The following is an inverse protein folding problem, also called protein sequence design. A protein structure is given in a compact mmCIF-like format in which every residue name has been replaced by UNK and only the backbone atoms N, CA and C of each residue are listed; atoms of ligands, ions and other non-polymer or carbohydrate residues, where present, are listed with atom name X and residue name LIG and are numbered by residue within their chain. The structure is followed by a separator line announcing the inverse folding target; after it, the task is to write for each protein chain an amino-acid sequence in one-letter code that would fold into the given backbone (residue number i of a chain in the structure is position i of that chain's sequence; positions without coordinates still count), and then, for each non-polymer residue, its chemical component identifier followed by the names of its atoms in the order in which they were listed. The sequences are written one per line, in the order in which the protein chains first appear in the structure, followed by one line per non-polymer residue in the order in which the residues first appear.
data_IF_293910229962
#
_entry.id   IF_293910229962
#
_cell.length_a   1.000
_cell.length_b   1.000
_cell.length_c   1.000
_cell.angle_alpha   90.00
_cell.angle_beta   90.00
_cell.angle_gamma   90.00
#
_symmetry.space_group_name_H-M   'P 1'
#
loop_
_entity.id
_entity.type
_entity.pdbx_description
1 polymer ?
#
# COMPACT_ATOMS: atom_id res chain seq x y z
N UNK A 1 1.03 -23.73 -2.79
CA UNK A 1 1.49 -22.55 -3.52
C UNK A 1 1.96 -23.12 -5.00
N UNK A 2 1.93 -22.47 -6.03
CA UNK A 2 2.69 -23.72 -7.34
C UNK A 2 3.95 -22.11 -7.66
N UNK A 3 5.07 -22.76 -6.77
CA UNK A 3 6.12 -21.65 -7.26
C UNK A 3 6.69 -21.39 -9.32
N UNK A 4 6.69 -22.44 -9.86
CA UNK A 4 6.64 -22.47 -11.24
C UNK A 4 5.22 -21.22 -12.06
N UNK A 5 4.04 -21.37 -11.86
CA UNK A 5 3.55 -20.48 -12.12
C UNK A 5 3.54 -19.00 -11.50
N UNK A 6 4.65 -18.63 -10.16
CA UNK A 6 4.59 -17.10 -9.98
C UNK A 6 5.59 -16.99 -10.91
N UNK A 7 6.91 -17.48 -11.39
CA UNK A 7 7.94 -17.65 -12.06
C UNK A 7 7.57 -16.98 -13.24
N UNK A 8 6.73 -17.69 -14.18
CA UNK A 8 6.06 -17.25 -15.25
C UNK A 8 5.43 -16.13 -15.50
N UNK A 9 4.43 -15.99 -14.47
CA UNK A 9 3.43 -14.39 -14.29
C UNK A 9 4.55 -13.33 -13.93
N UNK A 10 5.45 -13.64 -13.07
CA UNK A 10 6.56 -12.33 -13.40
C UNK A 10 7.35 -11.95 -14.40
N UNK A 11 7.75 -13.06 -14.97
CA UNK A 11 8.20 -12.90 -16.90
C UNK A 11 7.21 -11.93 -17.84
N UNK A 12 6.09 -12.78 -17.32
CA UNK A 12 4.89 -12.35 -18.83
C UNK A 12 4.18 -11.13 -18.54
N UNK A 13 3.90 -10.79 -16.98
CA UNK A 13 3.00 -9.93 -16.91
C UNK A 13 3.86 -8.34 -16.42
N UNK A 14 3.81 -7.33 -16.65
CA UNK A 14 4.71 -6.19 -16.22
C UNK A 14 4.07 -5.31 -15.26
N UNK A 15 2.74 -5.62 -14.69
CA UNK A 15 2.13 -5.42 -13.56
C UNK A 15 2.46 -6.20 -11.95
N UNK A 16 2.50 -8.00 -12.40
CA UNK A 16 3.21 -8.95 -11.83
C UNK A 16 4.99 -8.63 -11.41
N UNK A 17 5.70 -8.34 -12.37
CA UNK A 17 6.66 -8.00 -12.57
C UNK A 17 7.27 -6.78 -11.30
N UNK A 18 6.57 -5.85 -11.53
CA UNK A 18 6.65 -4.44 -10.99
C UNK A 18 6.06 -4.89 -9.49
N UNK A 19 4.83 -5.43 -8.65
CA UNK A 19 4.55 -5.66 -7.58
C UNK A 19 5.43 -6.95 -6.67
N UNK A 20 6.16 -7.78 -7.45
CA UNK A 20 6.80 -8.73 -6.84
C UNK A 20 8.25 -8.03 -6.66
N UNK A 21 8.69 -6.99 -7.52
CA UNK A 21 9.99 -6.30 -6.92
C UNK A 21 9.44 -5.37 -5.64
N UNK A 22 8.38 -5.08 -5.88
CA UNK A 22 7.99 -4.25 -4.61
C UNK A 22 8.01 -5.32 -3.09
N UNK A 23 7.43 -5.82 -3.83
CA UNK A 23 6.95 -6.90 -2.52
C UNK A 23 8.37 -7.39 -1.86
N UNK A 24 9.13 -8.09 -2.91
CA UNK A 24 10.27 -8.56 -2.34
C UNK A 24 11.48 -8.00 -1.56
N UNK A 25 11.14 -6.33 -1.88
CA UNK A 25 12.33 -5.55 -1.17
C UNK A 25 11.64 -5.02 0.35
N UNK A 26 10.36 -5.35 0.74
CA UNK A 26 9.84 -4.91 1.83
C UNK A 26 10.84 -5.53 2.98
N UNK A 27 10.79 -4.39 3.61
CA UNK A 27 11.44 -5.39 5.13
C UNK A 27 10.63 -6.51 5.89
N UNK A 28 9.30 -5.73 6.07
CA UNK A 28 8.59 -7.00 6.43
C UNK A 28 6.86 -7.12 5.61
N UNK A 29 6.71 -8.59 6.25
CA UNK A 29 5.43 -9.23 5.39
C UNK A 29 4.07 -8.21 5.90
N UNK A 30 3.16 -8.37 5.21
CA UNK A 30 1.68 -7.91 5.62
C UNK A 30 0.94 -9.08 5.31
N UNK A 31 0.43 -9.43 6.63
CA UNK A 31 -1.14 -9.98 6.80
C UNK A 31 -2.26 -9.79 5.50
N UNK A 32 -2.69 -8.45 5.16
CA UNK A 32 -3.41 -8.05 3.80
C UNK A 32 -2.58 -6.65 3.03
N UNK A 33 -2.98 -6.88 1.70
CA UNK A 33 -2.78 -5.94 0.62
C UNK A 33 -4.09 -5.26 0.18
N UNK A 34 -3.65 -4.06 -0.02
CA UNK A 34 -5.31 -2.57 -0.17
C UNK A 34 -4.76 -2.49 -1.84
N UNK A 35 -5.84 -2.86 -2.63
CA UNK A 35 -5.56 -2.84 -3.67
C UNK A 35 -4.95 -1.13 -3.96
N UNK A 36 -5.52 -0.15 -3.55
CA UNK A 36 -5.20 1.13 -3.42
C UNK A 36 -3.64 1.38 -3.08
N UNK A 37 -3.23 0.73 -2.01
CA UNK A 37 -1.74 0.90 -1.91
C UNK A 37 -0.78 0.38 -2.27
N UNK A 38 -1.28 -0.83 -3.33
CA UNK A 38 -0.45 -1.50 -4.12
C UNK A 38 -0.50 -0.18 -5.42
N UNK A 39 -1.15 -0.01 -5.84
CA UNK A 39 -1.24 0.99 -6.92
C UNK A 39 -0.52 1.65 -6.69
N UNK A 40 -0.52 2.87 -5.50
CA UNK A 40 0.46 3.98 -5.66
C UNK A 40 2.45 3.60 -5.32
N UNK A 41 2.34 2.08 -4.36
CA UNK A 41 3.28 1.39 -4.25
C UNK A 41 4.07 1.39 -5.64
N UNK A 42 3.33 0.66 -6.41
CA UNK A 42 4.06 0.09 -7.66
C UNK A 42 4.03 1.53 -9.01
N UNK A 43 3.40 2.18 -8.71
CA UNK A 43 3.40 3.20 -9.46
C UNK A 43 4.89 3.62 -10.09
N UNK A 44 5.32 3.46 -11.06
CA UNK A 44 6.90 4.05 -11.43
C UNK A 44 6.55 5.54 -12.36
N UNK A 45 7.06 6.40 -12.42
CA UNK A 45 6.83 7.56 -13.05
C UNK A 45 5.40 7.65 -13.77
N UNK A 46 5.28 8.02 -15.24
CA UNK A 46 4.00 8.00 -15.97
C UNK A 46 3.27 6.57 -16.25
N UNK A 47 3.72 5.58 -15.51
CA UNK A 47 3.12 4.36 -16.39
C UNK A 47 1.55 4.35 -15.40
N UNK A 48 0.13 4.59 -16.57
CA UNK A 48 -0.93 4.32 -15.76
C UNK A 48 -1.41 2.98 -15.18
N UNK A 49 -1.58 2.78 -14.02
CA UNK A 49 -1.55 1.42 -13.42
C UNK A 49 -3.31 1.41 -13.38
N UNK A 50 -4.30 0.98 -14.07
CA UNK A 50 -5.80 0.71 -13.91
C UNK A 50 -6.07 -0.59 -12.65
N UNK A 51 -6.85 -0.08 -11.72
CA UNK A 51 -7.61 -1.22 -10.73
C UNK A 51 -7.73 -1.99 -11.25
N UNK A 52 -8.13 -2.52 -12.77
CA UNK A 52 -8.83 -3.97 -12.92
C UNK A 52 -7.39 -4.53 -12.92
N UNK A 53 -6.54 -4.57 -13.42
CA UNK A 53 -5.10 -5.02 -13.87
C UNK A 53 -4.40 -5.70 -12.35
N UNK A 54 -4.38 -4.58 -11.58
CA UNK A 54 -4.13 -5.37 -9.98
C UNK A 54 -4.97 -5.95 -9.27
N UNK A 55 -6.64 -6.19 -9.80
CA UNK A 55 -7.62 -7.23 -9.49
C UNK A 55 -7.36 -8.53 -10.16
N UNK A 56 -6.88 -8.39 -11.45
CA UNK A 56 -6.23 -9.75 -12.11
C UNK A 56 -5.29 -10.40 -11.60
N UNK A 57 -4.56 -9.39 -11.43
CA UNK A 57 -2.88 -10.21 -10.84
C UNK A 57 -3.31 -10.72 -9.46
N UNK A 58 -4.42 -9.91 -8.44
CA UNK A 58 -4.48 -10.68 -7.05
C UNK A 58 -5.01 -12.05 -7.68
N UNK A 59 -6.20 -11.94 -8.20
CA UNK A 59 -7.37 -12.98 -8.55
C UNK A 59 -6.24 -14.19 -8.97
N UNK A 60 -5.38 -14.28 -10.01
CA UNK A 60 -4.38 -14.76 -10.07
C UNK A 60 -3.00 -15.54 -8.81
N UNK A 61 -2.69 -14.36 -8.41
CA UNK A 61 -2.02 -14.86 -7.20
C UNK A 61 -3.27 -16.02 -6.39
N UNK A 62 -4.61 -15.23 -5.81
CA UNK A 62 -5.76 -16.25 -5.36
C UNK A 62 -5.31 -17.86 -5.92
N UNK A 63 -5.21 -17.30 -7.35
CA UNK A 63 -5.53 -18.85 -8.39
C UNK A 63 -4.21 -20.16 -7.55
N UNK A 64 -3.22 -18.98 -7.58
CA UNK A 64 -1.53 -19.78 -7.56
C UNK A 64 -1.61 -19.98 -6.24
N UNK A 65 -2.64 -19.85 -5.26
CA UNK A 65 -2.42 -20.40 -3.71
C UNK A 65 -1.83 -19.70 -2.94
N UNK A 66 -1.91 -18.46 -3.05
CA UNK A 66 -0.71 -17.07 -2.28
C UNK A 66 -1.80 -16.52 -1.24
N UNK A 67 -2.86 -16.52 -1.07
CA UNK A 67 -3.93 -16.20 -0.24
C UNK A 67 -5.44 -15.90 -0.95
N UNK A 68 -5.98 -14.88 -0.76
CA UNK A 68 -7.68 -14.80 -0.85
C UNK A 68 -7.87 -13.36 -1.15
N UNK A 69 -8.52 -13.00 -2.85
CA UNK A 69 -8.74 -11.81 -3.01
C UNK A 69 -9.88 -11.53 -2.55
N UNK A 70 -10.43 -10.67 -1.47
CA UNK A 70 -11.41 -10.03 -0.78
C UNK A 70 -12.05 -8.89 -1.99
N UNK A 71 -13.20 -8.97 -2.59
CA UNK A 71 -14.17 -7.72 -3.08
C UNK A 71 -14.32 -7.04 -1.74
N UNK A 72 -14.13 -5.45 -2.10
CA UNK A 72 -14.66 -4.69 -1.15
C UNK A 72 -16.34 -4.24 -1.54
N UNK A 73 -17.07 -3.83 -0.97
CA UNK A 73 -18.45 -3.61 -0.89
C UNK A 73 -18.91 -2.40 -0.01
N UNK A 74 -19.78 -1.31 -0.69
CA UNK A 74 -20.08 -0.37 0.82
C UNK A 74 -19.26 0.42 1.18
N UNK A 75 -18.46 0.76 0.27
CA UNK A 75 -16.81 1.89 0.92
C UNK A 75 -15.72 1.00 1.53
N UNK A 76 -15.87 -0.28 1.85
CA UNK A 76 -14.50 -1.27 2.11
C UNK A 76 -13.57 -1.47 0.96
N UNK A 77 -12.52 -1.17 1.14
CA UNK A 77 -11.21 -1.16 0.39
C UNK A 77 -11.11 -2.99 -0.08
N UNK A 78 -11.15 -3.04 -1.56
CA UNK A 78 -10.78 -4.04 -1.93
C UNK A 78 -9.07 -4.95 -1.45
N UNK A 79 -8.70 -6.15 -1.35
CA UNK A 79 -7.54 -6.43 -0.47
C UNK A 79 -7.03 -7.48 -0.79
N UNK A 80 -6.04 -8.24 -1.04
CA UNK A 80 -5.96 -9.63 -0.75
C UNK A 80 -5.34 -10.39 0.90
N UNK A 81 -5.95 -11.09 1.34
CA UNK A 81 -5.33 -11.37 2.51
C UNK A 81 -4.27 -12.65 1.83
N UNK A 82 -3.01 -12.46 2.35
CA UNK A 82 -2.22 -13.65 2.90
C UNK A 82 -2.18 -14.53 2.96
N UNK A 83 -1.74 -15.51 2.61
CA UNK A 83 -1.69 -17.39 3.52
C UNK A 83 -0.25 -17.52 3.33
N UNK A 84 1.11 -16.77 2.49
CA UNK A 84 2.11 -17.50 2.99
C UNK A 84 3.13 -15.78 3.08
N UNK A 85 4.46 -16.13 3.24
CA UNK A 85 5.04 -14.62 3.75
C UNK A 85 4.86 -13.68 2.37
N UNK A 86 4.60 -12.74 1.77
CA UNK A 86 4.64 -11.70 1.20
C UNK A 86 5.70 -11.33 0.20
N UNK A 87 7.25 -11.26 1.39
CA UNK A 87 8.25 -10.99 1.23
C UNK A 87 8.61 -12.14 0.43
N UNK A 88 8.64 -13.94 1.03
CA UNK A 88 9.01 -15.08 -0.39
C UNK A 88 8.42 -15.09 -1.04
N UNK A 89 7.08 -15.24 -1.37
CA UNK A 89 6.10 -14.72 -2.56
C UNK A 89 7.12 -14.09 -3.87
N UNK A 90 7.51 -12.92 -3.36
CA UNK A 90 8.40 -12.15 -4.15
C UNK A 90 9.61 -12.68 -4.71
N UNK A 91 10.26 -12.93 -3.71
CA UNK A 91 11.39 -13.72 -4.10
C UNK A 91 11.57 -15.34 -4.54
N UNK A 92 10.66 -15.58 -4.62
CA UNK A 92 10.08 -16.73 -5.51
C UNK A 92 10.00 -16.43 -6.53
N UNK A 93 9.06 -15.39 -6.85
CA UNK A 93 8.87 -15.17 -8.26
C UNK A 93 9.92 -14.43 -8.55
N UNK A 94 11.27 -13.58 -8.40
CA UNK A 94 12.14 -13.42 -8.92
C UNK A 94 13.25 -14.50 -9.26
N UNK A 95 12.82 -15.58 -8.47
CA UNK A 95 13.82 -16.55 -8.60
C UNK A 95 15.26 -16.59 -7.08
N UNK A 96 15.37 -16.17 -6.42
CA UNK A 96 16.12 -16.15 -5.63
C UNK A 96 15.55 -17.00 -4.51
N UNK A 97 14.44 -17.31 -4.39
CA UNK A 97 14.62 -18.53 -3.18
C UNK A 97 13.67 -19.17 -3.64
N UNK A 98 13.62 -20.71 -3.05
CA UNK A 98 12.69 -21.78 -3.40
C UNK A 98 11.97 -22.69 -2.89
N UNK A 99 11.94 -22.05 -1.66
CA UNK A 99 11.07 -22.33 -0.32
C UNK A 99 10.26 -20.93 0.61
N UNK A 100 8.90 -21.45 0.45
CA UNK A 100 7.69 -20.25 0.97
C UNK A 100 8.07 -20.42 2.34
N UNK A 101 8.73 -19.21 2.70
CA UNK A 101 8.53 -18.85 4.03
C UNK A 101 7.41 -18.73 4.71
N UNK A 102 6.66 -19.37 5.61
CA UNK A 102 5.11 -19.56 6.27
C UNK A 102 4.99 -18.36 7.38
N UNK A 103 3.74 -17.85 6.96
CA UNK A 103 3.53 -16.84 8.21
C UNK A 103 3.56 -17.31 9.44
N UNK A 104 4.31 -16.25 10.55
CA UNK A 104 4.15 -16.72 12.01
C UNK A 104 3.10 -16.76 12.11
N UNK A 105 2.45 -17.23 13.23
CA UNK A 105 1.19 -17.19 13.48
C UNK A 105 0.16 -16.12 14.33
N UNK A 106 1.38 -14.73 14.51
CA UNK A 106 1.40 -13.49 14.76
C UNK A 106 1.69 -12.48 13.75
N UNK A 107 1.01 -12.15 12.83
CA UNK A 107 1.39 -11.29 12.11
C UNK A 107 1.67 -9.86 12.75
N UNK A 108 2.23 -9.15 13.50
CA UNK A 108 1.83 -7.71 13.98
C UNK A 108 1.87 -7.45 13.20
N UNK A 109 0.55 -6.46 12.64
CA UNK A 109 -0.06 -5.37 12.07
C UNK A 109 1.23 -4.38 12.08
N UNK A 110 2.26 -4.31 11.64
CA UNK A 110 3.34 -3.23 11.57
C UNK A 110 2.56 -1.94 11.12
N UNK A 111 1.89 -1.14 11.20
CA UNK A 111 2.01 0.29 11.18
C UNK A 111 3.16 0.30 10.60
N UNK A 112 3.36 0.67 9.52
CA UNK A 112 4.98 0.98 8.96
C UNK A 112 4.79 2.18 9.96
N UNK A 113 6.18 2.61 10.49
CA UNK A 113 7.01 3.46 11.38
C UNK A 113 7.02 4.79 10.24
N UNK A 114 5.66 5.14 10.31
CA UNK A 114 5.88 6.60 9.22
C UNK A 114 6.47 8.00 10.70
N UNK A 115 7.63 8.11 10.12
CA UNK A 115 8.44 9.13 10.63
C UNK A 115 7.16 10.48 11.01
N UNK A 116 7.28 11.08 12.25
CA UNK A 116 6.35 12.12 11.70
C UNK A 116 7.24 13.39 12.44
N UNK A 117 7.08 14.26 11.73
CA UNK A 117 8.09 15.62 11.64
C UNK A 117 6.84 16.84 12.24
N UNK A 118 7.12 17.22 13.57
CA UNK A 118 6.26 18.34 13.63
C UNK A 118 6.96 19.90 13.33
N UNK A 119 5.87 19.97 12.81
CA UNK A 119 5.83 21.94 11.90
C UNK A 119 5.37 22.55 12.52
N UNK A 120 6.14 23.75 12.98
CA UNK A 120 6.09 25.03 13.70
C UNK A 120 5.10 25.79 12.80
N UNK A 121 3.61 25.99 12.55
CA UNK A 121 3.44 27.42 12.09
C UNK A 121 2.31 28.57 13.02
N UNK A 122 2.60 29.57 13.01
CA UNK A 122 2.13 30.82 14.11
C UNK A 122 0.48 31.02 12.86
N UNK A 123 -0.37 30.75 13.63
CA UNK A 123 -1.87 31.00 12.96
C UNK A 123 -2.52 32.75 13.49
N UNK A 124 -1.29 33.29 14.02
CA UNK A 124 -1.80 34.48 14.85
C UNK A 124 -0.51 34.95 15.52
N UNK A 125 -0.37 36.60 15.51
CA UNK A 125 1.09 37.02 15.84
C UNK A 125 2.05 36.06 17.35
N UNK A 126 0.61 35.48 18.25
CA UNK A 126 1.38 35.35 19.14
C UNK A 126 0.17 34.26 19.23
N UNK A 127 0.28 33.27 18.38
CA UNK A 127 -0.02 31.78 18.49
C UNK A 127 0.52 30.62 17.84
N UNK A 128 1.47 30.27 17.83
CA UNK A 128 2.23 28.88 17.62
C UNK A 128 1.63 27.87 17.35
N UNK A 129 1.02 26.93 16.67
CA UNK A 129 0.67 25.62 16.57
C UNK A 129 2.20 24.71 16.20
N UNK A 130 1.61 23.65 16.20
CA UNK A 130 2.78 22.62 15.43
C UNK A 130 1.58 21.69 15.31
N UNK A 131 1.72 21.22 14.00
CA UNK A 131 1.17 20.23 13.17
C UNK A 131 2.62 18.84 12.68
N UNK A 132 1.78 17.89 13.29
CA UNK A 132 2.52 16.69 13.82
C UNK A 132 2.12 15.82 12.01
N UNK A 133 3.64 16.09 10.79
CA UNK A 133 2.64 15.45 9.38
C UNK A 133 3.93 13.98 8.85
N UNK A 134 3.49 12.98 7.93
CA UNK A 134 4.24 12.00 7.86
C UNK A 134 5.35 12.82 6.91
N UNK A 135 6.90 12.63 7.32
CA UNK A 135 7.82 12.85 6.38
C UNK A 135 7.94 12.89 4.62
N UNK A 136 6.42 11.88 4.70
CA UNK A 136 7.04 11.38 3.08
C UNK A 136 5.21 12.17 2.57
N UNK A 137 4.71 13.10 3.27
CA UNK A 137 3.49 13.82 2.41
C UNK A 137 3.48 14.21 1.00
N UNK A 138 2.39 13.69 0.31
CA UNK A 138 2.43 13.88 -1.18
C UNK A 138 1.75 15.03 -1.05
N UNK A 139 1.58 15.61 -2.91
CA UNK A 139 0.98 16.96 -3.03
C UNK A 139 -0.30 16.28 -3.29
N UNK A 140 -0.98 15.49 -3.24
CA UNK A 140 -2.50 14.91 -3.12
C UNK A 140 -2.75 15.17 -1.99
N UNK A 141 -2.17 14.76 -0.61
CA UNK A 141 -2.72 14.41 1.15
C UNK A 141 -2.25 15.44 0.96
N UNK A 142 -1.26 16.54 0.91
CA UNK A 142 -1.31 17.94 1.44
C UNK A 142 -2.47 18.84 0.91
N UNK A 143 -2.73 18.84 -0.34
CA UNK A 143 -4.02 19.46 -0.78
C UNK A 143 -5.50 19.05 -0.29
N UNK A 144 -5.63 17.80 0.38
CA UNK A 144 -6.56 17.17 0.81
C UNK A 144 -6.55 17.91 2.49
N UNK A 145 -5.60 17.74 2.89
CA UNK A 145 -5.40 18.59 4.07
C UNK A 145 -5.82 19.68 4.39
N UNK A 146 -5.45 20.85 2.99
CA UNK A 146 -5.43 21.97 2.89
C UNK A 146 -7.31 22.01 2.81
N UNK A 147 -7.91 21.20 1.78
CA UNK A 147 -9.26 21.44 1.71
C UNK A 147 -10.18 21.00 3.06
N UNK A 148 -9.82 20.09 4.30
CA UNK A 148 -10.12 19.58 5.05
C UNK A 148 -10.48 20.75 6.32
N UNK A 149 -8.59 21.51 6.05
CA UNK A 149 -8.82 22.78 7.01
C UNK A 149 -9.86 24.07 6.49
N UNK A 150 -10.05 24.30 5.11
CA UNK A 150 -11.02 24.68 4.58
C UNK A 150 -12.38 24.90 4.97
N UNK A 151 -12.94 23.69 5.56
CA UNK A 151 -14.17 23.20 5.56
C UNK A 151 -14.55 23.17 6.76
N UNK A 152 -13.61 23.57 7.12
CA UNK A 152 -13.78 23.85 9.04
C UNK A 152 -14.97 24.78 8.96
N UNK A 153 -16.20 24.32 10.37
CA UNK A 153 -17.50 25.21 10.36
C UNK A 153 -16.96 26.34 11.17
N UNK A 154 -16.61 27.46 10.53
CA UNK A 154 -15.87 28.73 11.55
C UNK A 154 -17.04 29.58 11.71
N UNK A 155 -18.02 29.65 13.04
CA UNK A 155 -18.82 30.56 13.36
C UNK A 155 -18.50 31.98 12.24
N UNK A 156 -18.92 32.08 11.31
CA UNK A 156 -18.94 32.93 10.26
C UNK A 156 -19.72 34.45 11.54
N UNK A 157 -18.57 34.79 12.51
CA UNK A 157 -18.83 36.21 13.44
C UNK A 157 -18.90 37.23 12.12
N UNK A 158 -19.84 37.46 11.06
CA UNK A 158 -20.10 38.96 10.80
C UNK A 158 -20.33 40.07 11.99
N UNK A 159 -19.08 40.37 12.18
CA UNK A 159 -19.36 41.55 12.68
C UNK A 159 -18.93 42.83 11.54
#
# INVERSE_FOLDING_TARGET
MDTSKLRTLYQKNEIAHLFFDYIANRKNNASESRIHRIISNIKQGNNDISRSQVIELLKELENIGCGEFVAGRHGWPSRFVWNVGMISVGKIARGESQEAEELPEEIETQEEDIEMIAHAYFLRANMQIEIELPDNLTKSEANRMAEFIKSLPFENNEQ
#
